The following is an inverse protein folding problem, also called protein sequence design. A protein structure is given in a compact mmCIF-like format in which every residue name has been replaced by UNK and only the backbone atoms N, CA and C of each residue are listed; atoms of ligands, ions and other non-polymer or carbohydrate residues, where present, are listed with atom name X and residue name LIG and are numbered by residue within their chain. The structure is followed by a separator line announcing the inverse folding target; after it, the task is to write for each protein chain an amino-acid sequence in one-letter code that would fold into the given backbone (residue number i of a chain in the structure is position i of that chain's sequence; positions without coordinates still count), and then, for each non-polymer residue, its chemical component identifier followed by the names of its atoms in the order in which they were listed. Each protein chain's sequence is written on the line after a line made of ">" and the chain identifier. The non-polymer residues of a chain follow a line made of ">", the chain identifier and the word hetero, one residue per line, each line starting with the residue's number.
data_IF_506922348343
#
_entry.id   IF_506922348343
#
_cell.length_a   1.000
_cell.length_b   1.000
_cell.length_c   1.000
_cell.angle_alpha   90.00
_cell.angle_beta   90.00
_cell.angle_gamma   90.00
#
_symmetry.space_group_name_H-M   'P 1'
#
loop_
_entity.id
_entity.type
_entity.pdbx_description
1 polymer ?
#
# COMPACT_ATOMS: atom_id res chain seq x y z
N UNK A 1 4.16 13.99 -28.60
CA UNK A 1 4.69 13.30 -27.53
C UNK A 1 3.95 12.03 -27.15
N UNK A 2 3.96 11.14 -27.16
CA UNK A 2 3.10 10.30 -26.16
C UNK A 2 3.37 10.32 -24.81
N UNK A 3 2.73 10.52 -23.98
CA UNK A 3 2.49 10.37 -22.97
C UNK A 3 2.49 8.63 -22.33
N UNK A 4 3.76 8.47 -22.50
CA UNK A 4 3.50 6.88 -21.80
C UNK A 4 3.16 6.39 -20.44
N UNK A 5 1.46 6.03 -20.19
CA UNK A 5 0.57 5.80 -19.08
C UNK A 5 1.41 5.59 -18.44
N UNK A 6 1.53 5.46 -16.67
CA UNK A 6 2.48 4.64 -15.92
C UNK A 6 1.74 3.65 -15.53
N UNK A 7 2.09 2.97 -14.59
CA UNK A 7 1.57 1.70 -13.91
C UNK A 7 0.48 2.45 -12.94
N UNK A 8 1.12 3.45 -11.82
CA UNK A 8 -0.07 4.21 -11.09
C UNK A 8 -1.09 5.30 -12.00
N UNK A 9 -0.94 5.57 -13.11
CA UNK A 9 -2.10 6.10 -13.90
C UNK A 9 -2.69 4.91 -14.68
N UNK A 10 -2.38 3.35 -14.80
CA UNK A 10 -3.86 2.75 -15.23
C UNK A 10 -4.63 1.82 -13.87
N UNK A 11 -3.63 2.46 -12.98
CA UNK A 11 -4.26 1.86 -11.49
C UNK A 11 -4.71 2.94 -10.57
N UNK A 12 -5.00 4.15 -11.74
CA UNK A 12 -5.50 5.24 -10.72
C UNK A 12 -6.92 5.06 -10.01
N UNK A 13 -7.71 4.75 -10.82
CA UNK A 13 -9.13 4.61 -10.18
C UNK A 13 -9.41 3.79 -9.05
N UNK A 14 -8.55 2.71 -8.85
CA UNK A 14 -8.40 1.63 -7.89
C UNK A 14 -7.81 2.27 -6.38
N UNK A 15 -6.63 3.29 -6.88
CA UNK A 15 -6.05 3.96 -5.69
C UNK A 15 -6.91 4.93 -5.13
N UNK A 16 -7.62 5.89 -6.28
CA UNK A 16 -8.65 6.86 -5.67
C UNK A 16 -9.44 6.44 -4.54
N UNK A 17 -10.56 5.09 -5.39
CA UNK A 17 -11.27 4.53 -4.79
C UNK A 17 -10.99 4.39 -3.14
N UNK A 18 -9.42 3.43 -3.12
CA UNK A 18 -9.30 2.70 -1.91
C UNK A 18 -8.93 4.18 -0.80
N UNK A 19 -8.01 5.42 -1.12
CA UNK A 19 -7.56 6.24 -0.41
C UNK A 19 -9.25 7.25 0.07
N UNK A 20 -9.76 7.32 -0.69
CA UNK A 20 -11.17 7.66 -0.59
C UNK A 20 -11.98 7.19 1.02
N UNK A 21 -12.29 5.73 0.43
CA UNK A 21 -12.62 5.00 1.65
C UNK A 21 -11.72 5.02 2.75
N UNK A 22 -10.64 4.88 3.09
CA UNK A 22 -9.43 4.98 3.99
C UNK A 22 -9.88 6.61 4.65
N UNK A 23 -10.17 7.42 4.12
CA UNK A 23 -10.17 9.08 4.43
C UNK A 23 -11.54 9.00 5.10
N UNK A 24 -12.56 8.32 4.37
CA UNK A 24 -14.31 8.42 5.15
C UNK A 24 -14.31 7.64 6.38
N UNK A 25 -13.74 6.39 6.34
CA UNK A 25 -13.31 5.74 7.45
C UNK A 25 -12.49 6.41 8.87
N UNK A 26 -11.94 7.14 8.70
CA UNK A 26 -10.32 7.69 9.38
C UNK A 26 -11.44 8.80 10.05
N UNK A 27 -12.52 9.58 8.88
CA UNK A 27 -13.27 10.41 9.81
C UNK A 27 -14.52 10.26 10.37
N UNK A 28 -14.72 9.02 10.14
CA UNK A 28 -15.95 8.46 11.06
C UNK A 28 -16.81 9.40 10.43
N UNK A 29 -16.78 9.80 9.09
CA UNK A 29 -18.15 10.04 8.13
C UNK A 29 -19.48 9.32 7.92
N UNK A 30 -19.41 8.06 8.12
CA UNK A 30 -20.42 7.40 8.31
C UNK A 30 -21.06 7.05 9.41
N UNK A 31 -20.62 7.70 10.82
CA UNK A 31 -21.61 7.70 12.28
C UNK A 31 -22.45 9.15 12.07
N UNK A 32 -22.59 9.84 11.34
CA UNK A 32 -23.05 11.28 11.21
C UNK A 32 -24.13 10.97 12.02
N UNK A 33 -24.33 11.57 13.31
CA UNK A 33 -25.81 12.11 14.38
C UNK A 33 -25.90 12.00 15.56
N UNK A 34 -25.21 10.11 16.18
CA UNK A 34 -25.68 9.58 17.34
C UNK A 34 -24.72 9.41 18.61
N UNK A 35 -23.39 9.64 18.07
CA UNK A 35 -22.16 8.98 19.24
C UNK A 35 -20.99 9.89 19.28
N UNK A 36 -21.23 10.97 20.34
CA UNK A 36 -19.87 11.86 20.99
C UNK A 36 -18.81 10.20 21.35
N UNK A 37 -19.30 9.36 21.47
CA UNK A 37 -17.80 8.34 21.75
C UNK A 37 -17.64 7.86 21.08
N UNK A 38 -17.82 8.13 19.80
CA UNK A 38 -16.68 7.47 18.83
C UNK A 38 -15.28 8.11 18.84
N UNK A 39 -14.00 6.80 18.85
CA UNK A 39 -12.52 7.41 19.06
C UNK A 39 -12.19 6.75 17.59
N UNK A 40 -11.25 7.71 16.75
CA UNK A 40 -10.78 7.42 15.47
C UNK A 40 -9.92 6.32 16.01
N UNK A 41 -10.14 5.04 14.98
CA UNK A 41 -9.12 4.06 15.11
C UNK A 41 -7.55 3.69 14.02
N UNK A 42 -7.91 5.22 13.08
CA UNK A 42 -7.06 5.24 12.20
C UNK A 42 -6.28 6.51 11.75
N UNK A 43 -5.44 6.94 12.23
CA UNK A 43 -4.82 8.42 11.74
C UNK A 43 -4.75 8.45 10.57
N UNK A 44 -5.90 9.63 9.65
CA UNK A 44 -5.45 10.12 8.25
C UNK A 44 -4.61 10.96 8.03
N UNK A 45 -4.21 11.72 8.97
CA UNK A 45 -3.48 12.80 8.85
C UNK A 45 -2.27 12.32 8.14
N UNK A 46 -1.57 11.12 7.59
CA UNK A 46 -0.43 10.58 7.00
C UNK A 46 -0.88 9.88 5.97
N UNK A 47 -2.39 9.72 5.02
CA UNK A 47 -2.50 9.23 4.74
C UNK A 47 -1.77 9.74 3.33
N UNK A 48 -1.95 11.15 2.77
CA UNK A 48 -1.05 11.46 1.43
C UNK A 48 -0.08 11.08 1.29
N UNK A 49 1.09 10.34 2.81
CA UNK A 49 2.29 9.57 2.43
C UNK A 49 2.31 8.45 2.68
N UNK A 50 1.46 7.46 2.81
CA UNK A 50 1.14 6.21 2.19
C UNK A 50 0.48 5.87 1.02
N UNK A 51 0.09 6.99 0.49
CA UNK A 51 -0.07 7.01 -1.35
C UNK A 51 0.72 7.14 -1.86
N UNK A 52 1.75 8.40 -1.47
CA UNK A 52 3.38 8.37 -2.25
C UNK A 52 4.19 7.01 -1.86
N UNK A 53 4.19 6.32 -1.08
CA UNK A 53 4.93 5.08 -0.72
C UNK A 53 4.41 4.22 -1.53
N UNK A 54 2.93 4.03 -1.50
CA UNK A 54 2.13 3.14 -2.58
C UNK A 54 2.50 3.60 -3.70
N UNK A 55 2.11 4.21 -4.56
CA UNK A 55 2.27 4.82 -5.83
C UNK A 55 3.77 4.94 -6.27
N UNK A 56 4.91 5.08 -5.34
CA UNK A 56 5.99 4.51 -5.79
C UNK A 56 7.08 3.24 -5.80
N UNK A 57 6.07 2.53 -5.01
CA UNK A 57 5.70 0.85 -5.04
C UNK A 57 5.51 0.49 -6.15
N UNK A 58 4.50 1.09 -6.96
CA UNK A 58 4.12 0.64 -8.39
C UNK A 58 5.00 0.97 -9.35
N UNK A 59 5.57 2.52 -9.01
CA UNK A 59 6.31 2.85 -10.35
C UNK A 59 7.99 1.94 -10.28
N UNK A 60 8.31 1.65 -9.28
CA UNK A 60 9.42 0.50 -9.00
C UNK A 60 9.10 -0.75 -9.54
N UNK A 61 7.55 -1.63 -9.32
CA UNK A 61 7.79 -2.79 -9.89
C UNK A 61 7.69 -2.26 -11.76
N UNK A 62 7.13 -1.57 -12.19
CA UNK A 62 6.94 -1.22 -13.45
C UNK A 62 8.76 -1.21 -14.09
N UNK A 63 9.48 -0.35 -13.49
CA UNK A 63 10.77 -0.63 -13.66
C UNK A 63 11.40 -2.10 -13.52
N UNK A 64 11.53 -2.98 -12.19
CA UNK A 64 11.80 -3.97 -12.30
C UNK A 64 11.41 -4.77 -13.48
N UNK A 65 9.98 -5.30 -13.84
CA UNK A 65 9.75 -5.92 -14.88
C UNK A 65 10.33 -5.04 -16.62
N UNK A 66 10.74 -3.65 -16.16
CA UNK A 66 11.25 -3.43 -18.01
C UNK A 66 12.87 -3.55 -17.80
N UNK A 67 13.23 -3.77 -16.84
CA UNK A 67 14.74 -4.34 -16.74
C UNK A 67 15.19 -5.12 -16.96
N UNK A 68 14.78 -6.44 -17.39
CA UNK A 68 14.80 -7.83 -17.75
C UNK A 68 14.56 -9.37 -16.96
N UNK A 69 15.78 -10.07 -17.30
CA UNK A 69 15.72 -10.96 -16.34
C UNK A 69 15.76 -10.90 -15.27
N UNK A 70 15.34 -10.47 -14.37
CA UNK A 70 14.95 -10.66 -12.67
C UNK A 70 14.21 -11.38 -12.19
N UNK A 71 14.31 -12.33 -11.25
CA UNK A 71 13.12 -13.49 -10.57
C UNK A 71 12.27 -12.32 -10.25
N UNK A 72 10.99 -12.56 -10.65
CA UNK A 72 9.69 -11.23 -10.13
C UNK A 72 9.55 -11.54 -9.11
N UNK A 73 9.57 -13.03 -8.35
CA UNK A 73 9.11 -13.21 -6.93
C UNK A 73 10.56 -11.98 -6.18
N UNK A 74 11.94 -12.26 -6.20
CA UNK A 74 13.17 -11.76 -5.60
C UNK A 74 12.99 -10.13 -5.92
N UNK A 75 12.71 -10.00 -7.22
CA UNK A 75 12.54 -8.27 -7.34
C UNK A 75 11.41 -7.52 -6.83
N UNK A 76 9.91 -7.97 -6.54
CA UNK A 76 9.07 -7.62 -5.85
C UNK A 76 9.04 -7.72 -4.58
N UNK A 77 9.58 -8.97 -3.84
CA UNK A 77 9.82 -9.37 -2.37
C UNK A 77 10.48 -8.11 -1.69
N UNK A 78 11.52 -7.73 -2.28
CA UNK A 78 12.27 -6.19 -1.94
C UNK A 78 11.69 -5.12 -1.82
N UNK A 79 11.15 -5.04 -3.10
CA UNK A 79 10.47 -3.71 -3.06
C UNK A 79 9.14 -3.63 -1.83
N UNK A 80 8.23 -4.51 -1.47
CA UNK A 80 7.40 -5.06 -0.45
C UNK A 80 7.64 -4.63 0.54
N UNK A 81 9.14 -5.68 0.99
CA UNK A 81 9.60 -4.86 1.75
C UNK A 81 9.76 -3.89 2.55
N UNK A 82 10.56 -3.17 1.44
CA UNK A 82 10.99 -1.35 1.43
C UNK A 82 9.53 -0.88 1.55
N UNK A 83 8.40 -0.82 1.16
CA UNK A 83 7.07 -0.57 1.61
C UNK A 83 6.75 -1.00 2.72
N UNK A 84 7.43 -2.00 3.62
CA UNK A 84 6.31 -1.80 4.97
C UNK A 84 7.25 -1.43 6.03
N UNK A 85 8.92 -1.15 5.55
CA UNK A 85 9.43 -0.76 6.42
C UNK A 85 9.00 1.02 6.22
N UNK A 86 8.36 1.40 5.45
CA UNK A 86 7.90 2.70 4.78
C UNK A 86 6.58 3.14 6.24
N UNK A 87 5.86 2.45 5.90
CA UNK A 87 4.63 2.18 6.48
C UNK A 87 4.87 2.17 8.08
N UNK A 88 5.56 0.95 8.37
CA UNK A 88 5.84 1.22 9.89
C UNK A 88 6.82 2.76 10.63
N UNK A 89 7.39 3.13 9.80
CA UNK A 89 7.90 4.08 9.73
C UNK A 89 6.44 5.38 10.06
N UNK A 90 5.80 5.56 9.40
CA UNK A 90 4.87 6.34 9.49
C UNK A 90 3.58 5.86 10.45
N UNK A 91 3.24 5.01 11.00
CA UNK A 91 2.46 4.47 11.97
C UNK A 91 3.29 4.82 13.26
N UNK A 92 4.34 4.89 13.42
CA UNK A 92 5.66 5.15 14.57
C UNK A 92 5.47 6.47 14.65
N UNK A 93 5.34 7.64 13.09
CA UNK A 93 5.45 9.09 13.32
C UNK A 93 3.73 9.35 14.19
N UNK A 94 2.87 8.62 13.45
CA UNK A 94 1.40 8.86 13.79
C UNK A 94 1.49 8.86 15.49
N UNK A 95 1.86 8.03 16.27
CA UNK A 95 1.84 7.31 17.63
C UNK A 95 0.95 6.66 18.38
N UNK A 96 -0.10 7.38 18.71
CA UNK A 96 -0.80 6.44 19.73
C UNK A 96 -2.43 5.82 18.39
N UNK A 97 -2.34 6.19 17.25
CA UNK A 97 -3.24 5.36 16.41
C UNK A 97 -2.23 5.25 15.25
N UNK A 98 -2.48 4.27 14.74
CA UNK A 98 -1.43 4.08 13.16
C UNK A 98 -1.97 4.39 12.21
N UNK A 99 -1.64 4.32 11.35
CA UNK A 99 -2.24 5.05 10.09
C UNK A 99 -2.54 4.01 8.67
N UNK A 100 -1.96 2.65 9.42
CA UNK A 100 -2.34 1.33 8.17
C UNK A 100 -2.03 0.37 9.39
N UNK A 101 -3.19 -0.31 9.40
CA UNK A 101 -2.95 -1.98 10.19
C UNK A 101 -3.08 -2.73 9.24
N UNK A 102 -3.31 -4.16 9.55
CA UNK A 102 -3.79 -5.50 8.76
C UNK A 102 -4.92 -5.10 7.69
N UNK A 103 -6.08 -4.53 7.77
CA UNK A 103 -7.64 -4.13 7.29
C UNK A 103 -6.41 -2.96 5.86
N UNK A 104 -5.67 -2.45 6.15
CA UNK A 104 -5.67 -1.27 5.55
C UNK A 104 -4.64 -1.57 4.50
N UNK A 105 -4.05 -2.74 4.92
CA UNK A 105 -2.86 -3.28 4.48
C UNK A 105 -3.54 -4.16 3.12
N UNK A 106 -4.10 -4.81 4.08
CA UNK A 106 -5.06 -6.12 3.51
C UNK A 106 -5.44 -5.55 1.90
N UNK A 107 -6.29 -4.74 1.44
CA UNK A 107 -6.91 -3.51 0.56
C UNK A 107 -5.59 -2.63 -0.39
N UNK A 108 -4.29 -2.14 0.36
CA UNK A 108 -3.40 -1.93 -0.51
C UNK A 108 -2.80 -3.32 -1.38
N UNK A 109 -2.68 -4.49 -0.82
CA UNK A 109 -2.41 -5.93 -1.18
C UNK A 109 -2.71 -6.22 -2.25
N UNK A 110 -4.23 -5.56 -1.92
CA UNK A 110 -5.24 -6.09 -2.90
C UNK A 110 -4.65 -5.31 -4.42
N UNK A 111 -4.69 -4.38 -4.36
CA UNK A 111 -3.57 -3.68 -5.50
C UNK A 111 -2.49 -4.07 -6.19
N UNK A 112 -1.80 -4.31 -5.02
CA UNK A 112 -0.53 -4.67 -5.37
C UNK A 112 -0.36 -6.15 -6.41
N UNK A 113 -1.67 -6.85 -5.82
CA UNK A 113 -1.52 -8.19 -7.11
C UNK A 113 -2.07 -8.20 -8.26
N UNK A 114 -3.04 -6.72 -8.28
CA UNK A 114 -3.52 -6.27 -9.81
C UNK A 114 -2.18 -5.96 -10.54
N UNK A 115 -1.22 -5.27 -9.64
CA UNK A 115 -0.34 -4.30 -10.37
C UNK A 115 0.85 -5.60 -11.06
N UNK A 116 0.97 -6.47 -10.43
CA UNK A 116 2.03 -7.84 -10.49
C UNK A 116 1.85 -8.09 -12.01
N UNK A 117 0.08 -8.57 -12.01
CA UNK A 117 -0.32 -9.01 -12.97
C UNK A 117 -0.04 -8.25 -14.31
N UNK A 118 -0.41 -6.84 -13.97
CA UNK A 118 -0.49 -6.00 -15.36
C UNK A 118 1.19 -5.50 -15.95
N UNK A 119 2.22 -5.71 -14.91
CA UNK A 119 3.63 -5.88 -15.13
C UNK A 119 4.30 -7.04 -15.57
N UNK A 120 3.04 -8.11 -15.94
CA UNK A 120 4.01 -9.72 -15.91
C UNK A 120 4.34 -10.24 -15.01
N UNK A 121 4.20 -9.79 -13.70
CA UNK A 121 4.49 -10.95 -12.66
C UNK A 121 3.44 -11.64 -12.11
N UNK A 122 2.62 -11.52 -12.90
CA UNK A 122 1.17 -12.15 -12.28
C UNK A 122 1.72 -13.51 -12.34
N UNK A 123 2.77 -14.29 -12.06
CA UNK A 123 2.90 -15.67 -11.34
C UNK A 123 3.34 -15.78 -10.45
N UNK A 124 3.90 -14.51 -9.75
CA UNK A 124 4.63 -14.12 -8.22
C UNK A 124 2.88 -14.40 -7.36
N UNK A 125 3.23 -15.56 -6.93
CA UNK A 125 2.46 -16.26 -5.65
C UNK A 125 2.44 -15.09 -4.41
N UNK A 126 1.84 -13.69 -4.17
CA UNK A 126 1.69 -12.48 -3.40
C UNK A 126 1.58 -13.22 -1.71
N UNK A 127 1.11 -14.20 -1.22
CA UNK A 127 1.67 -15.03 -0.09
C UNK A 127 3.17 -15.82 -0.13
N UNK A 128 3.63 -15.84 -1.02
CA UNK A 128 4.75 -15.94 -0.35
C UNK A 128 6.11 -14.48 -1.11
N UNK A 129 5.24 -13.36 -1.17
CA UNK A 129 6.03 -12.07 -0.83
C UNK A 129 6.43 -12.08 0.88
N UNK A 130 6.91 -11.04 1.29
CA UNK A 130 6.93 -11.25 2.78
C UNK A 130 5.50 -10.39 3.05
N UNK A 131 5.24 -10.70 4.53
CA UNK A 131 3.87 -10.88 4.96
C UNK A 131 4.11 -9.38 6.00
N UNK A 132 3.40 -8.87 5.83
CA UNK A 132 3.03 -7.41 6.86
C UNK A 132 3.16 -8.24 8.12
N UNK A 133 3.59 -7.67 9.03
CA UNK A 133 4.41 -7.70 10.62
C UNK A 133 5.88 -8.79 10.51
N UNK A 134 5.68 -9.60 9.60
CA UNK A 134 7.42 -10.39 9.27
C UNK A 134 8.40 -9.45 9.39
N UNK A 135 8.32 -8.08 8.88
CA UNK A 135 9.43 -7.17 8.35
C UNK A 135 9.72 -6.86 10.04
N UNK A 136 9.33 -7.21 11.14
CA UNK A 136 9.42 -6.71 12.04
C UNK A 136 10.09 -7.32 13.31
N UNK A 137 10.22 -9.04 12.83
CA UNK A 137 10.49 -10.42 13.66
C UNK A 137 12.10 -10.43 13.55
N UNK A 138 13.17 -9.41 12.61
CA UNK A 138 14.38 -9.41 12.70
C UNK A 138 14.97 -9.19 13.65
N UNK A 139 14.33 -9.28 14.89
CA UNK A 139 15.98 -8.78 16.13
C UNK A 139 14.82 -9.11 17.57
N UNK A 140 14.47 -9.88 18.30
CA UNK A 140 14.98 -11.00 19.80
C UNK A 140 15.41 -11.53 19.72
#
# INVERSE_FOLDING_TARGET
>A
MTVTETLADRLRPRIDETFQFLTEFASGSYVHGEDDSWDPTMDASLLPQVRAAFERLLGELERAAGAGPADPADASGALVLEFYREIDGLNEQAGAIPVVEDEEMADLLDILKEALAEVGFGAVDVDKLPQWHEAGEEDS
#
